data_IF_180637218534
#
_entry.id   IF_180637218534
#
_cell.length_a   1.000
_cell.length_b   1.000
_cell.length_c   1.000
_cell.angle_alpha   90.00
_cell.angle_beta   90.00
_cell.angle_gamma   90.00
#
_symmetry.space_group_name_H-M   'P 1'
#
loop_
_entity.id
_entity.type
_entity.pdbx_description
1 polymer ?
#
# COMPACT_ATOMS: atom_id res chain seq x y z
N UNK A 1 -29.33 -28.57 -13.63
CA UNK A 1 -29.87 -28.02 -12.36
C UNK A 1 -29.26 -26.01 -12.96
N UNK A 2 -30.04 -25.44 -13.18
CA UNK A 2 -29.52 -24.04 -13.42
C UNK A 2 -29.87 -23.17 -12.45
N UNK A 3 -29.61 -22.02 -12.03
CA UNK A 3 -29.52 -21.00 -10.95
C UNK A 3 -30.54 -19.95 -11.41
N UNK A 4 -31.74 -19.65 -10.53
CA UNK A 4 -32.21 -18.72 -10.26
C UNK A 4 -31.74 -17.32 -10.46
N UNK A 5 -32.59 -16.38 -11.04
CA UNK A 5 -31.98 -14.77 -11.29
C UNK A 5 -31.57 -14.40 -9.63
N UNK A 6 -31.96 -14.45 -8.56
CA UNK A 6 -31.64 -14.13 -7.16
C UNK A 6 -30.15 -14.75 -7.15
N UNK A 7 -30.16 -15.95 -7.51
CA UNK A 7 -28.80 -16.40 -6.85
C UNK A 7 -27.85 -16.08 -8.00
N UNK A 8 -28.28 -15.73 -9.58
CA UNK A 8 -27.42 -14.93 -10.14
C UNK A 8 -26.85 -13.45 -9.61
N UNK A 9 -28.22 -12.77 -9.09
CA UNK A 9 -27.72 -11.52 -8.52
C UNK A 9 -27.13 -11.28 -7.36
N UNK A 10 -27.18 -12.71 -6.48
CA UNK A 10 -26.40 -12.91 -5.41
C UNK A 10 -24.75 -12.82 -5.92
N UNK A 11 -24.75 -13.45 -6.56
CA UNK A 11 -23.27 -13.47 -7.29
C UNK A 11 -22.67 -12.71 -8.17
N UNK A 12 -23.29 -11.98 -8.70
CA UNK A 12 -22.83 -10.41 -9.54
C UNK A 12 -22.55 -9.51 -8.29
N UNK A 13 -23.40 -9.31 -7.34
CA UNK A 13 -23.47 -8.64 -6.13
C UNK A 13 -21.77 -8.76 -5.17
N UNK A 14 -21.78 -10.17 -4.92
CA UNK A 14 -20.55 -10.63 -4.13
C UNK A 14 -18.67 -10.62 -5.29
N UNK A 15 -19.34 -10.47 -6.70
CA UNK A 15 -17.78 -10.69 -7.12
C UNK A 15 -17.71 -9.06 -7.40
N UNK A 16 -18.90 -7.95 -7.35
CA UNK A 16 -18.05 -6.72 -7.45
C UNK A 16 -17.59 -6.57 -5.71
N UNK A 17 -18.78 -6.86 -4.68
CA UNK A 17 -17.83 -6.06 -3.65
C UNK A 17 -16.63 -7.16 -2.96
N UNK A 18 -16.25 -7.81 -3.75
CA UNK A 18 -14.74 -8.42 -3.61
C UNK A 18 -13.41 -8.45 -4.59
N UNK A 19 -13.99 -7.47 -5.89
CA UNK A 19 -13.11 -6.98 -6.65
C UNK A 19 -12.35 -6.40 -6.03
N UNK A 20 -12.37 -5.04 -5.77
CA UNK A 20 -11.39 -4.51 -5.02
C UNK A 20 -10.18 -5.28 -3.75
N UNK A 21 -10.95 -6.41 -3.05
CA UNK A 21 -10.08 -7.16 -2.19
C UNK A 21 -9.17 -7.98 -3.19
N UNK A 22 -9.72 -8.73 -3.89
CA UNK A 22 -8.86 -9.44 -4.86
C UNK A 22 -7.44 -8.51 -5.48
N UNK A 23 -7.74 -7.50 -6.27
CA UNK A 23 -7.17 -6.79 -6.39
C UNK A 23 -5.93 -6.19 -5.56
N UNK A 24 -6.35 -5.53 -4.67
CA UNK A 24 -5.29 -5.71 -3.60
C UNK A 24 -4.67 -6.61 -2.92
N UNK A 25 -5.26 -8.15 -2.75
CA UNK A 25 -4.48 -8.95 -2.49
C UNK A 25 -3.50 -9.86 -3.89
N UNK A 26 -3.74 -9.68 -5.23
CA UNK A 26 -2.86 -9.80 -6.02
C UNK A 26 -1.51 -8.88 -6.23
N UNK A 27 -2.09 -7.61 -5.52
CA UNK A 27 -1.01 -6.78 -5.63
C UNK A 27 0.11 -6.89 -4.31
N UNK A 28 -0.13 -7.25 -2.76
CA UNK A 28 0.28 -7.63 -2.29
C UNK A 28 1.72 -9.41 -2.27
N UNK A 29 0.69 -9.93 -3.46
CA UNK A 29 1.02 -11.13 -3.43
C UNK A 29 2.18 -11.42 -4.36
N UNK A 30 1.95 -10.80 -4.98
CA UNK A 30 3.11 -10.30 -6.57
C UNK A 30 4.27 -10.41 -6.38
N UNK A 31 4.57 -9.15 -5.21
CA UNK A 31 5.95 -8.56 -4.86
C UNK A 31 6.47 -9.60 -4.33
N UNK A 32 7.99 -10.33 -4.69
CA UNK A 32 8.51 -11.05 -3.57
C UNK A 32 8.83 -10.43 -2.40
N UNK A 33 8.69 -8.76 -1.95
CA UNK A 33 8.59 -8.35 -0.68
C UNK A 33 7.53 -7.34 -0.92
N UNK A 34 6.86 -7.30 -0.04
CA UNK A 34 5.73 -6.38 0.05
C UNK A 34 6.15 -5.16 0.68
N UNK A 35 5.87 -3.89 0.09
CA UNK A 35 6.36 -2.67 0.31
C UNK A 35 5.60 -2.40 2.01
N UNK A 36 6.35 -2.03 2.80
CA UNK A 36 5.13 -1.50 3.93
C UNK A 36 4.46 -0.16 3.74
N UNK A 37 5.34 0.44 2.80
CA UNK A 37 4.57 1.63 3.15
C UNK A 37 3.04 1.51 2.08
N UNK A 38 2.63 0.61 1.56
CA UNK A 38 1.71 0.72 0.43
C UNK A 38 0.53 -0.17 1.56
N UNK A 39 0.47 -0.16 2.64
CA UNK A 39 0.02 -0.79 3.50
C UNK A 39 -1.71 0.41 4.02
N UNK A 40 -0.58 1.55 4.26
CA UNK A 40 -1.92 2.88 4.48
C UNK A 40 -2.83 2.86 3.15
N UNK A 41 -2.60 3.50 2.31
CA UNK A 41 -2.60 3.42 0.89
C UNK A 41 -4.08 1.91 0.67
N UNK A 42 -3.65 1.38 0.61
CA UNK A 42 -4.23 0.37 -0.08
C UNK A 42 -5.53 -0.22 0.97
N UNK A 43 -5.63 0.03 2.03
CA UNK A 43 -6.78 -0.03 3.43
C UNK A 43 -7.03 1.39 2.83
N UNK A 44 -6.80 2.47 2.57
CA UNK A 44 -7.98 3.38 2.46
C UNK A 44 -8.73 3.61 0.73
N UNK A 45 -8.02 2.55 0.06
CA UNK A 45 -8.77 1.74 -1.39
C UNK A 45 -9.56 1.01 -1.30
N UNK A 46 -9.40 0.04 0.14
CA UNK A 46 -10.37 -1.34 0.15
C UNK A 46 -11.41 -0.45 0.76
N UNK A 47 -11.13 0.89 1.99
CA UNK A 47 -12.58 1.43 2.58
C UNK A 47 -13.43 2.14 1.91
N UNK A 48 -12.75 2.55 0.34
CA UNK A 48 -13.38 3.65 -0.20
C UNK A 48 -14.22 3.00 -0.85
N UNK A 49 -13.83 1.51 -1.57
CA UNK A 49 -14.58 1.31 -2.78
C UNK A 49 -15.40 0.01 -1.79
N UNK A 50 -15.31 -0.56 -0.70
CA UNK A 50 -16.28 -1.23 -0.35
C UNK A 50 -17.57 -0.26 -0.22
N UNK A 51 -17.19 1.37 0.72
CA UNK A 51 -18.13 2.03 1.26
C UNK A 51 -19.22 2.49 -0.44
N UNK A 52 -18.40 2.39 -1.52
CA UNK A 52 -19.20 3.02 -2.68
C UNK A 52 -20.03 1.75 -3.23
N UNK A 53 -19.44 0.60 -3.43
CA UNK A 53 -20.33 -0.56 -3.71
C UNK A 53 -21.51 -0.76 -2.51
N UNK A 54 -21.47 -0.45 -0.97
CA UNK A 54 -22.10 -0.45 -0.01
C UNK A 54 -23.44 0.80 -0.35
N UNK A 55 -22.76 1.83 -1.05
CA UNK A 55 -23.77 2.83 -1.17
C UNK A 55 -25.14 2.36 -2.37
N UNK A 56 -24.57 1.43 -3.00
CA UNK A 56 -25.45 0.86 -4.37
C UNK A 56 -26.36 -0.18 -3.82
N UNK A 57 -26.30 -0.39 -2.66
CA UNK A 57 -27.00 -1.37 -1.90
C UNK A 57 -27.09 -2.55 -2.18
N UNK A 58 -25.37 -2.87 -2.08
CA UNK A 58 -24.56 -3.99 -1.79
C UNK A 58 -24.41 -4.21 -0.26
N UNK A 59 -25.30 -5.04 0.35
CA UNK A 59 -25.50 -5.79 1.93
C UNK A 59 -23.62 -6.27 2.10
N UNK A 60 -23.46 -7.17 0.90
CA UNK A 60 -21.68 -7.49 1.59
C UNK A 60 -20.63 -6.64 1.82
N UNK A 61 -21.10 -5.52 0.31
CA UNK A 61 -19.82 -4.54 0.67
C UNK A 61 -20.11 -3.24 2.02
N UNK A 62 -20.96 -3.35 2.39
CA UNK A 62 -21.26 -2.43 3.37
C UNK A 62 -20.92 -3.26 4.56
N UNK A 63 -21.18 -4.67 4.71
CA UNK A 63 -20.43 -5.68 5.68
C UNK A 63 -18.67 -5.33 5.63
N UNK A 64 -17.89 -5.45 4.72
CA UNK A 64 -16.69 -5.46 4.46
C UNK A 64 -16.23 -4.02 4.93
N UNK A 65 -16.98 -3.22 4.11
CA UNK A 65 -16.57 -1.92 4.71
C UNK A 65 -16.71 -1.61 6.26
N UNK A 66 -17.38 -2.02 7.15
CA UNK A 66 -16.96 -2.13 8.60
C UNK A 66 -16.42 -2.60 8.93
N UNK A 67 -16.22 -4.13 8.60
CA UNK A 67 -14.96 -4.77 8.87
C UNK A 67 -13.51 -4.23 8.54
N UNK A 68 -13.44 -3.43 7.39
CA UNK A 68 -12.16 -3.09 7.09
C UNK A 68 -12.16 -1.90 8.04
N UNK A 69 -13.02 -1.10 8.50
CA UNK A 69 -12.75 0.01 9.45
C UNK A 69 -12.47 -0.55 10.81
N UNK A 70 -13.13 -1.51 11.23
CA UNK A 70 -13.20 -2.33 12.49
C UNK A 70 -11.69 -2.99 12.60
N UNK A 71 -10.98 -3.69 11.48
CA UNK A 71 -9.53 -4.07 11.41
C UNK A 71 -8.05 -2.89 11.46
N UNK A 72 -8.82 -1.47 10.94
CA UNK A 72 -7.80 -1.11 10.37
C UNK A 72 -7.52 0.47 11.05
N UNK A 73 -8.69 0.76 11.99
CA UNK A 73 -9.25 2.09 12.59
C UNK A 73 -8.03 2.96 13.01
N UNK A 74 -7.13 2.59 13.48
CA UNK A 74 -5.54 3.04 13.75
C UNK A 74 -4.78 2.84 13.06
N UNK A 75 -4.71 2.28 11.76
CA UNK A 75 -3.38 1.87 11.22
C UNK A 75 -2.40 2.89 10.64
N UNK A 76 -3.13 3.99 10.83
CA UNK A 76 -1.93 5.72 10.70
C UNK A 76 -1.22 5.72 11.74
N UNK A 77 -2.06 5.66 13.01
CA UNK A 77 -1.13 6.18 14.49
C UNK A 77 -0.23 4.88 14.53
N UNK A 78 0.16 3.57 13.68
CA UNK A 78 1.47 3.06 13.88
C UNK A 78 2.74 3.44 13.09
N UNK A 79 3.22 3.88 14.01
CA UNK A 79 4.56 5.17 13.36
C UNK A 79 5.35 4.10 11.90
N UNK A 80 5.50 2.97 12.62
CA UNK A 80 5.98 2.41 11.63
C UNK A 80 5.75 2.25 9.89
N UNK A 81 4.28 2.15 9.74
CA UNK A 81 3.52 1.79 8.72
C UNK A 81 3.57 3.05 8.10
N UNK A 82 3.02 4.12 8.81
CA UNK A 82 3.07 5.80 8.80
C UNK A 82 4.48 6.37 8.46
N UNK A 83 5.14 6.09 9.02
CA UNK A 83 6.49 7.19 8.82
C UNK A 83 7.28 5.99 7.09
N UNK A 84 6.94 4.52 6.91
CA UNK A 84 7.15 4.29 5.64
C UNK A 84 6.57 4.25 4.61
N UNK A 85 5.78 4.97 4.64
CA UNK A 85 4.40 5.28 4.09
C UNK A 85 4.71 6.94 3.62
N UNK A 86 4.85 7.48 4.74
CA UNK A 86 5.01 9.14 4.79
C UNK A 86 6.78 9.47 3.80
N UNK A 87 7.61 8.23 3.74
CA UNK A 87 9.01 8.56 3.17
C UNK A 87 9.16 8.00 1.62
N UNK A 88 8.03 7.53 1.70
CA UNK A 88 7.49 6.83 0.15
C UNK A 88 7.31 8.23 -0.66
N UNK A 89 8.11 8.55 -1.59
CA UNK A 89 7.69 9.92 -2.44
C UNK A 89 6.34 9.47 -2.93
N UNK A 90 5.93 8.81 -3.34
CA UNK A 90 4.53 8.22 -4.05
C UNK A 90 3.11 8.65 -3.52
N UNK A 91 3.56 8.70 -2.03
CA UNK A 91 2.32 8.61 -1.08
C UNK A 91 2.37 9.99 -0.24
N UNK A 92 3.55 10.09 0.27
CA UNK A 92 4.12 11.04 1.10
C UNK A 92 2.68 12.02 2.06
N UNK A 93 1.74 12.69 1.49
CA UNK A 93 0.97 13.50 2.57
C UNK A 93 -0.48 12.95 2.40
N UNK A 94 -0.63 12.02 0.85
CA UNK A 94 -1.79 12.30 0.18
C UNK A 94 -2.75 11.21 0.67
N UNK A 95 -2.06 10.01 0.96
CA UNK A 95 -2.78 8.97 1.30
C UNK A 95 -3.27 9.17 2.82
N UNK A 96 -2.94 9.91 3.62
CA UNK A 96 -3.60 9.92 5.17
C UNK A 96 -4.58 10.95 5.61
N UNK A 97 -5.74 10.27 5.83
CA UNK A 97 -6.75 10.69 6.11
C UNK A 97 -6.55 12.25 7.10
N UNK A 98 -5.86 11.68 8.52
CA UNK A 98 -5.51 12.85 9.22
C UNK A 98 -3.93 13.66 9.40
N UNK A 99 -4.84 14.69 8.82
CA UNK A 99 -3.37 15.85 8.52
C UNK A 99 -2.60 16.79 10.01
N UNK A 100 -2.98 15.85 11.09
CA UNK A 100 -2.74 15.92 12.63
C UNK A 100 -1.64 14.64 12.67
N UNK A 101 -2.08 13.97 11.83
CA UNK A 101 -0.72 12.15 12.15
C UNK A 101 0.17 12.69 11.35
N UNK A 102 -0.01 13.18 10.33
CA UNK A 102 1.77 13.58 8.90
C UNK A 102 2.28 14.65 10.22
N UNK A 103 1.82 15.46 10.93
CA UNK A 103 2.82 16.80 11.77
C UNK A 103 3.46 15.84 12.68
N UNK A 104 3.07 14.92 13.22
CA UNK A 104 3.48 13.92 14.33
C UNK A 104 4.03 13.32 13.66
N UNK A 105 4.18 12.43 12.72
CA UNK A 105 5.32 11.52 11.59
C UNK A 105 6.53 12.09 11.33
N UNK A 106 6.02 13.37 11.00
CA UNK A 106 7.38 14.55 10.55
C UNK A 106 7.93 15.18 11.52
N UNK A 107 7.44 15.54 12.71
CA UNK A 107 8.12 15.58 13.67
C UNK A 107 8.95 14.84 14.37
N UNK A 108 8.63 13.38 14.56
CA UNK A 108 9.23 12.64 15.11
C UNK A 108 10.22 11.87 14.29
N UNK A 109 10.03 12.04 12.98
CA UNK A 109 11.21 11.66 11.46
C UNK A 109 12.72 12.49 11.81
N UNK A 110 12.10 14.19 11.66
CA UNK A 110 13.15 15.14 12.08
C UNK A 110 13.77 15.27 13.38
N UNK A 111 13.05 14.49 14.41
CA UNK A 111 13.79 14.37 15.76
C UNK A 111 14.67 13.33 15.76
N UNK A 112 14.13 12.27 15.56
CA UNK A 112 15.09 11.14 14.97
C UNK A 112 16.04 11.18 14.44
N UNK A 113 16.09 11.62 13.13
CA UNK A 113 17.49 12.45 12.08
C UNK A 113 18.34 12.92 13.03
N UNK A 114 18.18 14.08 13.67
CA UNK A 114 18.88 14.93 14.72
C UNK A 114 19.52 14.45 15.67
N UNK A 115 19.29 13.32 16.52
CA UNK A 115 19.08 12.86 17.11
C UNK A 115 20.58 12.20 16.64
N UNK A 116 20.80 11.39 15.60
CA UNK A 116 21.98 10.41 14.79
C UNK A 116 22.54 11.20 14.37
N UNK A 117 22.47 12.69 13.96
CA UNK A 117 23.64 13.58 13.42
C UNK A 117 24.64 13.67 14.83
N UNK A 118 23.85 13.84 16.37
CA UNK A 118 24.49 14.14 17.26
C UNK A 118 25.24 12.80 17.76
N UNK A 119 25.59 11.93 17.57
CA UNK A 119 25.87 10.92 17.79
C UNK A 119 27.15 10.47 17.37
N UNK A 120 27.11 11.36 15.74
CA UNK A 120 27.71 10.73 14.94
C UNK A 120 29.30 11.33 15.37
N UNK A 121 29.14 12.31 16.32
CA UNK A 121 30.22 13.60 16.53
C UNK A 121 31.23 12.91 17.68
N UNK A 122 30.63 11.82 17.88
CA UNK A 122 31.60 11.42 19.52
C UNK A 122 32.24 10.42 19.27
N UNK A 123 32.41 9.83 17.95
CA UNK A 123 33.70 8.95 18.08
C UNK A 123 34.64 8.54 17.42
N UNK A 124 35.79 9.09 16.80
CA UNK A 124 36.93 8.14 17.17
C UNK A 124 38.08 9.18 17.40
N UNK A 125 39.54 9.00 17.81
CA UNK A 125 40.70 7.61 17.28
C UNK A 125 41.36 6.78 18.16
N UNK A 126 41.12 5.32 17.59
CA UNK A 126 42.65 4.94 17.83
C UNK A 126 42.71 3.45 17.75
N UNK A 127 42.90 2.81 16.31
CA UNK A 127 43.51 1.61 16.10
C UNK A 127 43.47 -0.11 16.40
N UNK A 128 42.69 -0.52 15.24
CA UNK A 128 43.76 -1.46 14.74
C UNK A 128 43.57 -2.84 15.29
N UNK A 129 42.93 -3.77 14.48
CA UNK A 129 44.00 -5.32 13.69
C UNK A 129 42.92 -5.82 13.10
N UNK A 130 43.67 -6.20 12.32
CA UNK A 130 43.24 -6.98 10.93
C UNK A 130 43.46 -8.74 11.23
N UNK A 131 41.84 -9.44 10.82
CA UNK A 131 42.48 -10.62 10.11
C UNK A 131 41.47 -10.73 9.11
N UNK A 132 41.38 -11.37 7.64
CA UNK A 132 40.41 -11.36 6.90
C UNK A 132 40.39 -12.54 6.68
N UNK A 133 39.08 -13.46 6.14
CA UNK A 133 39.23 -14.47 5.58
C UNK A 133 37.71 -14.05 4.35
N UNK A 134 38.51 -14.05 2.99
CA UNK A 134 37.61 -14.24 1.79
C UNK A 134 37.09 -15.71 2.02
N UNK A 135 35.56 -15.85 1.35
CA UNK A 135 34.66 -16.92 0.66
C UNK A 135 33.98 -16.73 -0.39
N UNK A 136 34.34 -17.17 -1.35
CA UNK A 136 33.93 -16.94 -2.60
C UNK A 136 32.51 -17.60 -3.01
N UNK A 137 31.94 -17.23 -3.92
CA UNK A 137 31.22 -17.76 -4.12
C UNK A 137 31.22 -19.48 -5.03
N UNK A 138 30.41 -20.17 -5.99
CA UNK A 138 29.89 -20.28 -6.53
C UNK A 138 28.57 -20.28 -7.04
N UNK A 139 27.79 -20.12 -8.15
CA UNK A 139 26.50 -19.96 -8.36
C UNK A 139 25.96 -21.87 -8.77
N UNK A 140 24.73 -22.09 -8.47
CA UNK A 140 23.49 -22.64 -8.91
C UNK A 140 22.20 -22.14 -9.65
N UNK A 141 22.04 -22.29 -10.49
CA UNK A 141 20.50 -22.72 -11.40
C UNK A 141 20.50 -23.87 -11.44
N UNK A 142 18.83 -24.13 -11.53
CA UNK A 142 18.42 -24.25 -12.67
C UNK A 142 17.22 -23.34 -12.78
N UNK A 143 16.86 -23.18 -14.33
CA UNK A 143 15.42 -22.94 -15.10
C UNK A 143 14.72 -24.18 -15.02
N UNK A 144 13.21 -23.88 -14.52
CA UNK A 144 12.28 -24.56 -15.00
C UNK A 144 11.05 -23.54 -14.62
N UNK A 145 10.96 -23.01 -15.90
CA UNK A 145 9.26 -22.76 -16.92
C UNK A 145 8.58 -22.94 -16.10
N UNK A 146 7.86 -21.44 -15.93
CA UNK A 146 6.22 -21.46 -14.96
C UNK A 146 5.97 -20.56 -16.28
N UNK A 147 4.90 -21.27 -17.23
CA UNK A 147 4.51 -21.44 -18.32
C UNK A 147 3.15 -20.22 -17.63
N UNK A 148 2.89 -19.01 -18.32
CA UNK A 148 1.65 -18.43 -18.24
C UNK A 148 0.65 -19.19 -18.67
N UNK A 149 -0.26 -19.57 -18.37
CA UNK A 149 -1.44 -19.85 -18.53
C UNK A 149 -2.27 -18.89 -18.21
N UNK A 150 -2.93 -18.13 -18.87
CA UNK A 150 -3.44 -16.89 -19.12
C UNK A 150 -4.92 -16.80 -18.44
N UNK A 151 -5.60 -15.45 -17.87
CA UNK A 151 -7.08 -15.51 -18.37
C UNK A 151 -6.99 -14.00 -18.19
N UNK A 152 -6.61 -13.22 -19.13
CA UNK A 152 -7.46 -11.90 -19.18
C UNK A 152 -8.51 -11.91 -20.05
N UNK A 153 -9.46 -12.29 -19.49
CA UNK A 153 -10.91 -12.13 -19.39
C UNK A 153 -11.81 -10.65 -19.21
N UNK A 154 -11.99 -10.22 -20.19
CA UNK A 154 -12.87 -8.99 -20.57
C UNK A 154 -12.87 -7.93 -19.65
N UNK A 155 -12.47 -6.52 -20.04
CA UNK A 155 -13.14 -5.12 -19.72
C UNK A 155 -13.18 -4.94 -18.27
N UNK A 156 -12.25 -4.49 -17.60
CA UNK A 156 -11.93 -3.63 -15.91
C UNK A 156 -12.73 -2.62 -16.28
N UNK A 157 -13.21 -2.21 -15.90
CA UNK A 157 -13.64 -0.87 -15.21
C UNK A 157 -12.79 -0.50 -13.95
N UNK A 158 -11.71 0.01 -14.47
CA UNK A 158 -10.85 0.84 -13.35
C UNK A 158 -10.23 -0.23 -12.61
N UNK A 159 -9.01 0.18 -12.30
CA UNK A 159 -7.83 -1.02 -11.58
C UNK A 159 -8.27 -0.17 -10.12
N UNK A 160 -7.89 -0.50 -9.06
CA UNK A 160 -7.64 -0.41 -7.47
C UNK A 160 -7.10 1.21 -7.26
N UNK A 161 -6.11 1.09 -8.14
CA UNK A 161 -5.15 2.32 -8.26
C UNK A 161 -6.11 3.88 -8.92
N UNK A 162 -6.84 3.62 -10.12
CA UNK A 162 -7.38 4.59 -10.69
C UNK A 162 -7.46 5.73 -10.05
N UNK A 163 -8.17 6.12 -9.38
CA UNK A 163 -8.20 7.27 -8.64
C UNK A 163 -7.50 7.68 -7.81
N UNK A 164 -7.03 7.07 -6.86
CA UNK A 164 -5.55 7.32 -6.57
C UNK A 164 -4.48 8.30 -7.39
N UNK A 165 -4.39 7.30 -9.00
CA UNK A 165 -3.19 8.26 -9.65
C UNK A 165 -3.72 9.15 -10.38
N UNK A 166 -5.30 9.23 -10.46
CA UNK A 166 -6.15 10.48 -10.53
C UNK A 166 -5.41 11.32 -10.03
N UNK A 167 -5.75 11.61 -8.57
CA UNK A 167 -5.61 12.13 -7.58
C UNK A 167 -3.99 12.89 -7.87
N UNK A 168 -3.23 12.18 -7.41
CA UNK A 168 -1.87 12.31 -7.63
C UNK A 168 -1.34 13.19 -8.88
N UNK A 169 -1.98 12.48 -10.03
CA UNK A 169 -1.29 13.41 -11.56
C UNK A 169 -2.28 14.90 -10.81
N UNK A 170 -3.40 15.60 -10.58
CA UNK A 170 -3.99 16.80 -10.02
C UNK A 170 -2.88 17.27 -8.76
N UNK A 171 -2.50 16.77 -8.28
CA UNK A 171 -1.84 17.45 -6.80
C UNK A 171 -0.31 18.04 -7.51
N UNK A 172 0.13 17.27 -8.40
CA UNK A 172 1.25 17.46 -8.93
C UNK A 172 1.15 18.93 -9.84
N UNK A 173 0.12 18.91 -10.61
CA UNK A 173 -0.03 19.91 -11.69
C UNK A 173 -0.44 21.20 -11.03
N UNK A 174 -1.08 20.94 -9.53
CA UNK A 174 -1.57 22.37 -8.87
C UNK A 174 -0.49 23.00 -8.12
N UNK A 175 1.02 22.55 -7.85
CA UNK A 175 2.44 22.66 -7.33
C UNK A 175 2.68 23.48 -8.51
N UNK A 176 2.86 23.31 -9.78
CA UNK A 176 3.70 24.02 -10.52
C UNK A 176 2.71 25.28 -11.21
N UNK A 177 1.65 25.44 -10.61
CA UNK A 177 1.32 26.85 -10.98
C UNK A 177 0.83 27.70 -10.02
N UNK A 178 1.61 27.46 -8.67
CA UNK A 178 1.48 28.03 -7.54
C UNK A 178 2.97 28.90 -7.49
N UNK A 179 3.93 28.69 -8.59
CA UNK A 179 5.91 29.35 -8.53
C UNK A 179 5.23 29.86 -9.79
N UNK A 180 4.72 31.57 -9.61
CA UNK A 180 5.17 32.26 -10.40
C UNK A 180 5.03 33.93 -10.04
#
# INVERSE_FOLDING_TARGET
MCLSDDEWSCMSQAIEALRPFEQATKEVSAEQYVTISKVIPLVSLLQNAAMLAGQKGNTLALQLAAQCKRRFENIEHNYTLAASTFLDIRFKNIVFCDTGNVEVIKSRLISEMQALGRQATTSEPSASTSMGTVLTVPPESPAANNERIGAECSTCEGGLWQDFDTRIVAFQGNRTTTTD
#
